data_IF_155524373930
#
_entry.id   IF_155524373930
#
_cell.length_a   1.000
_cell.length_b   1.000
_cell.length_c   1.000
_cell.angle_alpha   90.00
_cell.angle_beta   90.00
_cell.angle_gamma   90.00
#
_symmetry.space_group_name_H-M   'P 1'
#
loop_
_entity.id
_entity.type
_entity.pdbx_description
1 polymer ?
#
# COMPACT_ATOMS: atom_id res chain seq x y z
N UNK A 1 4.41 18.90 13.77
CA UNK A 1 5.68 17.40 12.85
C UNK A 1 5.45 16.74 12.09
N UNK A 2 5.67 16.65 10.17
CA UNK A 2 5.52 15.96 9.30
C UNK A 2 6.78 15.18 9.68
N UNK A 3 6.05 13.78 9.67
CA UNK A 3 7.25 12.78 9.93
C UNK A 3 7.12 12.25 8.32
N UNK A 4 8.00 12.39 7.85
CA UNK A 4 8.38 11.53 6.19
C UNK A 4 8.18 9.76 6.42
N UNK A 5 7.10 9.53 5.98
CA UNK A 5 6.80 7.47 5.78
C UNK A 5 7.91 7.47 4.77
N UNK A 6 9.35 7.01 5.12
CA UNK A 6 10.18 6.80 4.30
C UNK A 6 10.35 5.10 4.60
N UNK A 7 10.06 4.62 3.49
CA UNK A 7 9.95 2.85 3.19
C UNK A 7 9.75 2.64 2.44
N UNK A 8 11.26 1.74 2.13
CA UNK A 8 11.32 1.23 1.04
C UNK A 8 10.93 -0.35 0.98
N UNK A 9 9.81 -0.56 0.09
CA UNK A 9 9.77 -2.15 0.00
C UNK A 9 9.71 -2.82 -1.59
N UNK A 10 9.57 -4.11 -0.94
CA UNK A 10 9.07 -5.10 -2.62
C UNK A 10 7.87 -5.94 -2.29
N UNK A 11 7.11 -5.99 -3.29
CA UNK A 11 5.89 -6.41 -3.17
C UNK A 11 5.47 -7.10 -4.95
N UNK A 12 5.36 -8.14 -4.68
CA UNK A 12 4.48 -8.53 -6.32
C UNK A 12 3.33 -7.78 -6.99
N UNK A 13 3.35 -7.03 -7.92
CA UNK A 13 2.54 -6.88 -8.83
C UNK A 13 1.09 -7.81 -8.82
N UNK A 14 0.39 -7.78 -8.08
CA UNK A 14 -0.65 -8.26 -8.58
C UNK A 14 -1.78 -7.79 -9.53
N UNK A 15 -2.40 -8.26 -10.64
CA UNK A 15 -3.72 -8.10 -11.58
C UNK A 15 -5.00 -8.58 -11.06
N UNK A 16 -5.58 -7.57 -11.17
CA UNK A 16 -7.49 -8.63 -10.63
C UNK A 16 -7.20 -8.73 -11.73
N UNK A 17 -7.77 -10.00 -11.88
CA UNK A 17 -8.63 -10.85 -12.87
C UNK A 17 -10.05 -10.32 -13.19
N UNK A 18 -10.86 -9.16 -12.71
CA UNK A 18 -12.58 -8.74 -13.07
C UNK A 18 -11.81 -7.79 -14.27
N UNK A 19 -12.87 -8.00 -15.18
CA UNK A 19 -12.82 -7.31 -16.33
C UNK A 19 -12.54 -5.44 -15.73
N UNK A 20 -11.47 -4.86 -16.42
CA UNK A 20 -11.12 -3.42 -16.30
C UNK A 20 -10.17 -3.25 -14.53
N UNK A 21 -10.22 -4.64 -14.01
CA UNK A 21 -9.20 -4.61 -12.58
C UNK A 21 -8.05 -3.45 -12.79
N UNK A 22 -7.69 -3.02 -11.27
CA UNK A 22 -7.07 -2.46 -11.52
C UNK A 22 -5.46 -3.53 -11.08
N UNK A 23 -4.12 -3.08 -11.30
CA UNK A 23 -3.10 -3.43 -10.64
C UNK A 23 -2.52 -2.83 -9.42
N UNK A 24 -2.70 -4.02 -8.38
CA UNK A 24 -2.26 -4.08 -7.03
C UNK A 24 -0.71 -4.34 -5.99
N UNK A 25 -0.37 -4.07 -4.95
CA UNK A 25 0.35 -4.91 -4.17
C UNK A 25 -0.28 -5.31 -3.03
N UNK A 26 0.47 -6.03 -2.38
CA UNK A 26 -0.09 -6.10 -0.91
C UNK A 26 1.27 -6.17 0.08
N UNK A 27 1.17 -5.44 0.79
CA UNK A 27 2.29 -4.83 1.53
C UNK A 27 1.72 -5.44 3.06
N UNK A 28 2.40 -6.57 3.74
CA UNK A 28 2.15 -7.94 4.83
C UNK A 28 2.34 -6.81 6.07
N UNK A 29 3.34 -5.82 6.00
CA UNK A 29 3.05 -5.08 7.56
C UNK A 29 2.16 -3.47 7.62
N UNK A 30 1.31 -3.61 6.33
CA UNK A 30 1.16 -1.84 6.27
C UNK A 30 0.32 -1.26 7.44
N UNK A 31 -0.46 -2.53 7.96
CA UNK A 31 -1.33 -1.75 9.41
C UNK A 31 -0.19 -1.64 10.58
N UNK A 32 0.90 -2.19 10.65
CA UNK A 32 1.54 -2.08 12.19
C UNK A 32 2.58 -0.37 11.53
N UNK A 33 3.03 -0.76 9.87
CA UNK A 33 3.95 0.84 9.53
C UNK A 33 2.93 1.90 9.23
N UNK A 34 1.70 1.84 9.29
CA UNK A 34 0.86 2.89 9.17
C UNK A 34 0.02 3.64 10.38
N UNK A 35 0.46 2.76 11.44
CA UNK A 35 -0.24 2.36 12.61
C UNK A 35 -1.93 2.33 12.82
N UNK A 36 -2.17 2.23 11.68
CA UNK A 36 -3.96 1.99 11.76
C UNK A 36 -4.55 0.84 10.28
N UNK A 37 -5.64 0.54 10.74
CA UNK A 37 -5.98 -0.82 10.24
C UNK A 37 -7.11 0.62 8.97
N UNK A 38 -7.08 0.96 9.15
CA UNK A 38 -8.04 2.22 7.97
C UNK A 38 -7.72 2.53 7.23
N UNK A 39 -8.48 3.44 6.16
CA UNK A 39 -8.06 3.86 4.36
C UNK A 39 -6.68 4.70 5.00
N UNK A 40 -6.07 5.03 4.07
CA UNK A 40 -5.04 6.15 3.89
C UNK A 40 -4.33 5.92 2.49
N UNK A 41 -4.95 7.79 2.53
CA UNK A 41 -4.52 8.28 0.87
C UNK A 41 -3.15 8.42 0.79
N UNK A 42 -2.56 8.03 -0.17
CA UNK A 42 -0.61 8.58 -0.66
C UNK A 42 -1.36 8.88 -1.49
N UNK A 43 -0.12 9.62 -1.54
CA UNK A 43 -0.02 10.83 -3.24
C UNK A 43 1.70 9.71 -3.76
N UNK A 44 1.18 9.76 -4.94
CA UNK A 44 2.65 9.74 -5.91
C UNK A 44 3.54 10.41 -7.07
#
# INVERSE_FOLDING_TARGET
>A
MTSTLDKTFEATMEQSPAAGGWTYIVMADSAEYLGTRGLVKVRG
#
